data_IF_124931904629
#
_entry.id   IF_124931904629
#
_cell.length_a   1.000
_cell.length_b   1.000
_cell.length_c   1.000
_cell.angle_alpha   90.00
_cell.angle_beta   90.00
_cell.angle_gamma   90.00
#
_symmetry.space_group_name_H-M   'P 1'
#
loop_
_entity.id
_entity.type
_entity.pdbx_description
1 polymer ?
#
# COMPACT_ATOMS: atom_id res chain seq x y z
N UNK A 1 5.26 -18.71 13.98
CA UNK A 1 4.23 -18.47 13.39
C UNK A 1 3.87 -17.05 12.57
N UNK A 2 4.20 -17.22 11.20
CA UNK A 2 4.22 -16.04 10.15
C UNK A 2 2.96 -15.08 10.60
N UNK A 3 3.13 -13.71 10.57
CA UNK A 3 2.36 -12.63 11.19
C UNK A 3 0.96 -12.75 9.90
N UNK A 4 -0.08 -13.23 9.55
CA UNK A 4 -0.65 -12.48 8.27
C UNK A 4 -0.93 -11.63 8.40
N UNK A 5 -1.21 -10.61 8.08
CA UNK A 5 -1.26 -9.09 7.40
C UNK A 5 -2.50 -9.20 7.44
N UNK A 6 -3.42 -9.81 7.17
CA UNK A 6 -4.35 -9.72 5.99
C UNK A 6 -6.07 -10.02 7.26
N UNK A 7 -6.94 -10.00 7.47
CA UNK A 7 -8.17 -10.19 7.83
C UNK A 7 -8.55 -11.93 7.55
N UNK A 8 -8.30 -12.11 6.32
CA UNK A 8 -8.29 -13.29 5.37
C UNK A 8 -7.64 -13.83 4.74
N UNK A 9 -8.11 -14.85 4.35
CA UNK A 9 -7.18 -15.86 3.94
C UNK A 9 -7.66 -16.61 2.43
N UNK A 10 -7.00 -17.19 1.78
CA UNK A 10 -7.27 -18.46 0.99
C UNK A 10 -6.30 -19.07 0.74
N UNK A 11 -6.29 -20.82 0.41
CA UNK A 11 -5.42 -21.15 0.10
C UNK A 11 -5.38 -21.46 -1.36
N UNK A 12 -3.84 -21.20 -1.54
CA UNK A 12 -3.27 -21.08 -3.15
C UNK A 12 -4.76 -22.14 -4.22
N UNK A 13 -4.51 -23.38 -3.22
CA UNK A 13 -5.74 -24.58 -4.34
C UNK A 13 -7.03 -23.96 -4.51
N UNK A 14 -7.80 -23.24 -4.01
CA UNK A 14 -8.76 -22.64 -3.59
C UNK A 14 -8.57 -21.98 -5.20
N UNK A 15 -8.22 -20.73 -4.37
CA UNK A 15 -7.53 -19.21 -5.34
C UNK A 15 -7.66 -20.04 -6.52
N UNK A 16 -7.06 -21.04 -7.40
CA UNK A 16 -7.24 -21.13 -8.59
C UNK A 16 -8.45 -21.67 -9.06
N UNK A 17 -8.99 -22.25 -8.18
CA UNK A 17 -10.64 -23.25 -8.49
C UNK A 17 -11.66 -22.07 -8.47
N UNK A 18 -11.49 -20.78 -7.98
CA UNK A 18 -12.36 -19.86 -7.93
C UNK A 18 -11.45 -18.52 -7.12
N UNK A 19 -11.11 -17.97 -8.10
CA UNK A 19 -10.22 -16.58 -8.03
C UNK A 19 -11.40 -15.73 -7.53
N UNK A 20 -12.46 -15.53 -8.26
CA UNK A 20 -13.63 -14.71 -7.79
C UNK A 20 -14.37 -14.87 -6.62
N UNK A 21 -14.22 -15.63 -5.93
CA UNK A 21 -14.21 -15.52 -4.52
C UNK A 21 -13.48 -14.88 -3.30
N UNK A 22 -12.07 -15.42 -3.64
CA UNK A 22 -11.01 -14.10 -3.29
C UNK A 22 -11.15 -12.96 -3.31
N UNK A 23 -11.63 -12.36 -4.50
CA UNK A 23 -12.47 -10.58 -5.09
C UNK A 23 -13.42 -10.37 -4.53
N UNK A 24 -14.45 -11.11 -4.14
CA UNK A 24 -15.61 -10.81 -3.93
C UNK A 24 -15.46 -10.78 -2.16
N UNK A 25 -14.85 -11.80 -1.40
CA UNK A 25 -14.44 -11.65 0.16
C UNK A 25 -13.41 -10.49 0.13
N UNK A 26 -12.75 -9.92 -0.47
CA UNK A 26 -11.74 -8.75 -0.32
C UNK A 26 -12.52 -7.80 0.20
N UNK A 27 -12.57 -7.81 1.51
CA UNK A 27 -12.71 -6.13 2.29
C UNK A 27 -11.39 -6.22 3.15
N UNK A 28 -10.40 -5.52 2.23
CA UNK A 28 -9.17 -5.49 2.37
C UNK A 28 -8.03 -6.65 1.87
N UNK A 29 -6.78 -6.55 2.33
CA UNK A 29 -5.94 -7.72 1.96
C UNK A 29 -6.36 -8.82 2.12
N UNK A 30 -6.09 -10.13 1.59
CA UNK A 30 -6.30 -11.19 1.63
C UNK A 30 -5.28 -12.34 1.78
N UNK A 31 -4.67 -12.98 2.37
CA UNK A 31 -3.82 -13.35 2.30
C UNK A 31 -3.67 -14.71 1.62
N UNK A 32 -2.24 -15.03 0.57
CA UNK A 32 -2.51 -16.27 -0.27
C UNK A 32 -2.27 -17.64 0.79
N UNK A 33 -2.33 -18.43 1.30
CA UNK A 33 -1.46 -19.56 1.64
C UNK A 33 -1.04 -21.14 1.09
N UNK A 34 -0.01 -21.17 1.17
CA UNK A 34 0.83 -22.69 0.61
C UNK A 34 1.33 -23.39 2.05
N UNK A 35 0.61 -24.30 1.85
CA UNK A 35 0.81 -25.39 2.92
C UNK A 35 0.45 -24.44 4.62
N UNK A 36 -0.52 -23.92 4.56
CA UNK A 36 -0.79 -23.30 5.89
C UNK A 36 0.23 -21.87 5.99
N UNK A 37 1.12 -21.45 4.86
CA UNK A 37 2.15 -20.56 5.68
C UNK A 37 1.74 -19.27 4.04
N UNK A 38 1.87 -17.79 4.51
CA UNK A 38 1.58 -16.59 3.70
C UNK A 38 2.59 -16.85 2.70
N UNK A 39 2.21 -16.37 1.30
CA UNK A 39 2.71 -16.79 0.07
C UNK A 39 3.15 -15.37 -0.68
N UNK A 40 1.77 -14.92 -0.55
CA UNK A 40 1.27 -13.92 -1.05
C UNK A 40 0.07 -12.77 -0.51
N UNK A 41 -0.33 -11.92 -0.95
CA UNK A 41 -1.62 -11.09 -0.99
C UNK A 41 -2.05 -10.88 -1.94
N UNK A 42 -3.62 -10.84 -2.04
CA UNK A 42 -4.24 -10.43 -2.85
C UNK A 42 -4.77 -8.94 -2.33
N UNK A 43 -4.46 -7.64 -3.18
CA UNK A 43 -5.12 -6.27 -2.57
C UNK A 43 -5.94 -5.74 -3.38
N UNK A 44 -6.98 -5.47 -2.87
CA UNK A 44 -7.78 -4.55 -3.32
C UNK A 44 -7.51 -3.70 -4.91
N UNK A 45 -7.42 -3.06 -5.84
CA UNK A 45 -6.79 -2.26 -6.43
C UNK A 45 -7.02 -0.76 -5.68
N UNK A 46 -8.22 -0.15 -5.06
CA UNK A 46 -8.05 1.28 -4.70
C UNK A 46 -7.42 1.08 -3.41
N UNK A 47 -7.23 -0.16 -2.66
CA UNK A 47 -6.04 -0.46 -1.38
C UNK A 47 -4.91 -0.03 -1.81
N UNK A 48 -4.50 -0.62 -3.28
CA UNK A 48 -3.16 -0.70 -3.46
C UNK A 48 -3.13 0.92 -3.74
N UNK A 49 -3.60 1.27 -5.00
CA UNK A 49 -3.14 2.58 -4.90
C UNK A 49 -3.09 3.67 -3.88
N UNK A 50 -4.17 3.42 -3.24
CA UNK A 50 -3.70 4.33 -1.69
C UNK A 50 -2.54 4.33 -1.10
N UNK A 51 -1.95 2.77 -1.32
CA UNK A 51 -1.05 2.44 -0.44
C UNK A 51 0.64 3.31 -1.77
N UNK A 52 0.14 3.47 -2.73
CA UNK A 52 1.02 3.41 -3.44
C UNK A 52 1.54 4.99 -3.38
N UNK A 53 0.13 6.11 -3.47
CA UNK A 53 -0.05 7.83 -3.04
C UNK A 53 0.43 7.83 -2.09
N UNK A 54 0.03 7.05 -0.82
CA UNK A 54 0.68 7.31 0.49
C UNK A 54 2.07 6.65 0.58
N UNK A 55 2.96 6.14 -0.38
CA UNK A 55 4.55 6.16 -0.29
C UNK A 55 5.20 7.61 -0.80
N UNK A 56 3.95 7.42 -2.39
CA UNK A 56 5.14 9.14 -2.73
C UNK A 56 4.98 10.12 -1.84
N UNK A 57 3.72 10.05 -1.41
CA UNK A 57 3.60 11.52 -0.27
C UNK A 57 5.06 10.89 1.03
N UNK A 58 5.21 10.19 1.39
CA UNK A 58 6.56 10.13 2.05
C UNK A 58 8.14 10.48 1.94
N UNK A 59 7.80 10.40 0.23
CA UNK A 59 9.17 11.21 -0.93
C UNK A 59 9.00 12.61 -0.25
N UNK A 60 8.11 13.00 -1.28
CA UNK A 60 8.01 14.11 -1.07
C UNK A 60 7.95 14.68 0.82
N UNK A 61 7.39 14.58 1.65
CA UNK A 61 7.58 15.25 3.01
C UNK A 61 8.73 15.04 3.39
N UNK A 62 9.82 13.70 2.88
CA UNK A 62 11.11 13.82 3.12
C UNK A 62 11.98 14.74 2.24
N UNK A 63 11.59 14.90 0.85
CA UNK A 63 12.36 16.45 0.53
C UNK A 63 12.04 17.32 0.92
N UNK A 64 10.63 17.61 1.20
CA UNK A 64 10.24 18.93 2.11
C UNK A 64 11.35 19.37 3.89
N UNK A 65 10.99 18.20 4.44
CA UNK A 65 11.54 18.38 5.32
C UNK A 65 13.59 18.72 5.33
N UNK A 66 14.02 18.24 4.06
CA UNK A 66 15.23 18.09 3.28
C UNK A 66 15.56 19.80 3.77
N UNK A 67 14.65 20.28 2.67
CA UNK A 67 14.57 21.85 2.27
C UNK A 67 14.62 22.28 3.63
N UNK A 68 13.51 22.56 4.20
CA UNK A 68 13.03 23.30 5.40
C UNK A 68 14.46 23.53 6.25
N UNK A 69 14.99 21.80 6.39
CA UNK A 69 16.76 21.93 7.23
C UNK A 69 17.85 22.70 6.36
N UNK A 70 17.92 22.79 5.06
CA UNK A 70 18.90 23.06 4.30
C UNK A 70 19.71 24.36 4.61
N UNK A 71 19.44 25.42 5.60
CA UNK A 71 19.16 26.51 6.03
C UNK A 71 19.62 27.61 5.52
N UNK A 72 18.80 27.53 3.86
CA UNK A 72 18.31 28.65 2.82
C UNK A 72 17.66 29.31 3.75
N UNK A 73 17.21 30.96 3.49
CA UNK A 73 16.50 31.75 3.30
C UNK A 73 15.15 31.38 2.81
N UNK A 74 13.85 31.36 3.62
CA UNK A 74 12.96 31.70 2.90
C UNK A 74 12.45 32.26 1.92
N UNK A 75 11.67 32.84 0.86
CA UNK A 75 11.15 33.66 -0.24
C UNK A 75 9.94 33.36 0.04
N UNK A 76 9.28 34.73 0.36
CA UNK A 76 7.84 34.82 0.05
C UNK A 76 7.34 35.01 -1.36
N UNK A 77 6.81 34.58 -1.82
CA UNK A 77 5.48 34.13 -3.05
C UNK A 77 4.42 34.07 -3.51
N UNK A 78 3.57 34.68 -4.13
CA UNK A 78 2.40 34.70 -4.62
C UNK A 78 2.37 33.51 -5.14
N UNK A 79 1.11 32.92 -5.46
CA UNK A 79 0.67 32.09 -6.05
C UNK A 79 0.65 32.39 -7.74
N UNK A 80 0.30 33.47 -8.04
CA UNK A 80 0.34 34.11 -9.29
C UNK A 80 2.02 34.36 -9.75
N UNK A 81 2.92 34.66 -9.13
CA UNK A 81 3.94 34.71 -9.22
C UNK A 81 4.93 33.47 -9.59
N UNK A 82 4.68 32.19 -9.76
CA UNK A 82 4.99 30.81 -10.18
C UNK A 82 4.68 30.29 -11.30
#
# INVERSE_FOLDING_TARGET
MESILARASIGISELKVNPMAAIEQADGPVAILNRNKPVAYLIPASEWEAICDRLEDIELAELARSRMNDGRKTVRVKLEDL
#
